data_IF_355250105909
#
_entry.id   IF_355250105909
#
_cell.length_a   1.000
_cell.length_b   1.000
_cell.length_c   1.000
_cell.angle_alpha   90.00
_cell.angle_beta   90.00
_cell.angle_gamma   90.00
#
_symmetry.space_group_name_H-M   'P 1'
#
loop_
_entity.id
_entity.type
_entity.pdbx_description
1 polymer ?
#
# COMPACT_ATOMS: atom_id res chain seq x y z
N UNK A 1 -10.15 24.60 22.24
CA UNK A 1 -9.46 24.38 20.80
C UNK A 1 -9.90 22.62 20.25
N UNK A 2 -10.45 22.58 19.45
CA UNK A 2 -10.45 21.31 19.16
C UNK A 2 -9.60 20.62 19.01
N UNK A 3 -9.29 19.42 19.17
CA UNK A 3 -8.20 18.62 18.62
C UNK A 3 -8.23 17.06 18.70
N UNK A 4 -7.26 16.53 18.36
CA UNK A 4 -7.50 15.17 18.12
C UNK A 4 -6.42 14.07 19.59
N UNK A 5 -7.16 12.78 19.95
CA UNK A 5 -5.91 12.93 20.98
C UNK A 5 -4.21 12.37 20.03
N UNK A 6 -4.41 11.71 19.23
CA UNK A 6 -3.32 12.01 18.23
C UNK A 6 -2.09 12.84 18.08
N UNK A 7 -2.89 14.39 17.83
CA UNK A 7 -2.26 15.52 18.02
C UNK A 7 -1.48 15.63 19.37
N UNK A 8 -2.41 15.83 20.24
CA UNK A 8 -2.43 15.55 21.56
C UNK A 8 -0.88 14.78 22.15
N UNK A 9 -0.83 13.25 21.55
CA UNK A 9 0.16 12.32 21.94
C UNK A 9 1.17 13.03 21.25
N UNK A 10 1.23 13.28 20.22
CA UNK A 10 2.20 13.39 18.99
C UNK A 10 2.80 14.89 19.68
N UNK A 11 2.70 16.00 19.84
CA UNK A 11 2.83 16.53 20.32
C UNK A 11 3.63 16.41 22.21
N UNK A 12 3.02 15.39 22.99
CA UNK A 12 3.70 14.98 24.28
C UNK A 12 5.35 14.18 23.53
N UNK A 13 4.91 13.31 22.86
CA UNK A 13 5.85 12.21 22.28
C UNK A 13 6.82 12.92 21.80
N UNK A 14 6.34 14.51 21.12
CA UNK A 14 7.61 14.98 20.62
C UNK A 14 8.36 15.71 21.50
N UNK A 15 7.95 15.98 22.89
CA UNK A 15 8.38 16.45 24.03
C UNK A 15 9.30 15.52 24.77
N UNK A 16 8.86 14.70 24.74
CA UNK A 16 9.93 13.14 25.69
C UNK A 16 10.36 12.42 24.30
N UNK A 17 10.92 13.52 23.52
CA UNK A 17 12.07 12.54 21.95
C UNK A 17 11.99 11.38 21.85
N UNK A 18 10.24 10.81 21.76
CA UNK A 18 10.08 9.79 21.35
C UNK A 18 9.58 9.80 19.44
N UNK A 19 9.90 11.44 19.07
CA UNK A 19 9.61 11.37 18.12
C UNK A 19 10.86 11.70 17.31
N UNK A 20 11.09 11.05 16.42
CA UNK A 20 12.41 11.49 15.43
C UNK A 20 13.81 10.87 15.42
N UNK A 21 14.18 9.22 15.15
CA UNK A 21 15.17 9.38 14.59
C UNK A 21 15.12 9.43 13.10
N UNK A 22 15.65 10.58 12.64
CA UNK A 22 15.63 10.80 11.29
C UNK A 22 16.59 10.11 10.16
N UNK A 23 15.91 9.22 9.35
CA UNK A 23 16.83 8.78 8.67
C UNK A 23 18.33 9.42 7.78
N UNK A 24 19.33 9.12 7.61
CA UNK A 24 20.16 10.07 7.19
C UNK A 24 19.82 10.57 5.63
N UNK A 25 19.53 11.95 5.63
CA UNK A 25 19.33 12.52 4.35
C UNK A 25 20.66 11.24 3.17
N UNK A 26 19.86 10.13 2.45
CA UNK A 26 20.96 9.61 1.60
C UNK A 26 20.11 10.60 0.53
N UNK A 27 21.30 10.71 -0.96
CA UNK A 27 20.62 11.53 -1.72
C UNK A 27 19.86 10.56 -2.64
N UNK A 28 18.24 11.30 -2.85
CA UNK A 28 17.31 11.00 -4.01
C UNK A 28 18.25 10.54 -5.38
N UNK A 29 18.09 8.78 -4.88
CA UNK A 29 19.01 8.15 -6.43
C UNK A 29 17.58 8.05 -7.53
N UNK A 30 18.19 8.83 -8.70
CA UNK A 30 16.97 8.37 -9.84
C UNK A 30 16.82 7.42 -10.27
N UNK A 31 16.75 6.17 -9.79
CA UNK A 31 16.69 4.64 -10.40
C UNK A 31 15.50 4.85 -9.57
N UNK A 32 14.41 3.91 -10.45
CA UNK A 32 12.98 3.45 -9.71
C UNK A 32 13.52 2.32 -8.63
N UNK A 33 12.22 2.43 -7.53
CA UNK A 33 12.68 1.40 -6.28
C UNK A 33 12.72 -0.20 -6.95
N UNK A 34 12.09 -0.55 -7.69
CA UNK A 34 11.93 -2.06 -8.68
C UNK A 34 12.75 -2.38 -8.86
N UNK A 35 13.47 -1.06 -9.73
CA UNK A 35 15.29 -1.59 -10.77
C UNK A 35 15.95 -1.75 -9.99
N UNK A 36 15.91 -1.09 -8.52
CA UNK A 36 17.03 -1.35 -7.63
C UNK A 36 16.96 -2.69 -6.90
N UNK A 37 15.91 -3.49 -6.90
CA UNK A 37 15.62 -4.20 -6.11
C UNK A 37 16.15 -5.57 -6.91
N UNK A 38 15.57 -5.11 -8.30
CA UNK A 38 16.38 -6.45 -9.46
C UNK A 38 17.70 -6.76 -9.49
N UNK A 39 18.46 -5.50 -9.34
CA UNK A 39 19.84 -5.22 -9.72
C UNK A 39 20.55 -6.21 -8.20
N UNK A 40 19.70 -5.77 -7.64
CA UNK A 40 20.49 -6.24 -6.00
C UNK A 40 20.32 -7.55 -5.95
N UNK A 41 19.14 -8.15 -6.36
CA UNK A 41 18.70 -9.75 -6.59
C UNK A 41 19.61 -10.80 -7.40
N UNK A 42 19.83 -9.78 -8.37
CA UNK A 42 21.23 -10.09 -10.09
C UNK A 42 22.23 -10.10 -9.10
N UNK A 43 22.84 -9.26 -8.54
CA UNK A 43 24.47 -9.19 -7.91
C UNK A 43 24.63 -10.31 -6.88
N UNK A 44 23.48 -10.62 -6.22
CA UNK A 44 23.12 -11.64 -4.63
C UNK A 44 23.36 -12.87 -5.58
N UNK A 45 23.08 -13.44 -6.77
CA UNK A 45 22.61 -14.49 -7.55
C UNK A 45 23.28 -14.98 -7.29
N UNK A 46 23.63 -16.72 -7.84
CA UNK A 46 24.31 -17.85 -8.37
C UNK A 46 24.33 -17.21 -9.91
N UNK A 47 25.77 -17.86 -10.46
CA UNK A 47 25.91 -17.32 -12.21
C UNK A 47 24.56 -17.67 -12.90
N UNK A 48 24.40 -19.13 -12.90
CA UNK A 48 22.90 -19.15 -13.52
C UNK A 48 21.78 -18.34 -13.41
N UNK A 49 21.67 -18.22 -11.81
CA UNK A 49 19.93 -17.72 -11.88
C UNK A 49 20.41 -16.26 -12.24
N UNK A 50 21.69 -15.43 -11.96
CA UNK A 50 21.98 -13.83 -12.67
C UNK A 50 21.35 -14.13 -14.28
N UNK A 51 22.22 -15.45 -14.96
CA UNK A 51 21.57 -14.93 -16.12
C UNK A 51 19.86 -15.49 -16.48
N UNK A 52 19.64 -16.60 -15.64
CA UNK A 52 18.16 -16.78 -15.99
C UNK A 52 17.30 -15.58 -15.80
N UNK A 53 17.73 -14.44 -14.82
CA UNK A 53 16.75 -13.42 -14.34
C UNK A 53 17.16 -12.63 -15.58
N UNK A 54 18.51 -12.66 -16.54
CA UNK A 54 18.75 -11.59 -17.69
C UNK A 54 17.82 -11.90 -18.71
N UNK A 55 17.87 -13.27 -19.06
CA UNK A 55 17.19 -13.71 -20.20
C UNK A 55 15.93 -13.86 -19.79
N UNK A 56 15.07 -13.62 -18.85
CA UNK A 56 13.63 -13.50 -18.72
C UNK A 56 13.33 -12.25 -18.61
N UNK A 57 14.17 -11.08 -18.15
CA UNK A 57 14.55 -9.68 -18.51
C UNK A 57 14.45 -9.34 -19.93
N UNK A 58 14.83 -9.52 -20.86
CA UNK A 58 15.26 -9.92 -22.39
C UNK A 58 14.04 -10.37 -23.32
N UNK A 59 13.15 -11.63 -22.64
CA UNK A 59 11.94 -11.82 -23.14
C UNK A 59 11.17 -10.87 -23.22
N UNK A 60 10.91 -10.07 -21.57
CA UNK A 60 9.97 -9.23 -21.55
C UNK A 60 9.88 -8.25 -22.37
N UNK A 61 11.08 -7.99 -22.65
CA UNK A 61 11.40 -6.55 -23.34
C UNK A 61 10.57 -4.72 -22.65
N UNK A 62 10.13 -4.19 -23.32
CA UNK A 62 8.98 -3.16 -22.64
C UNK A 62 8.33 -3.36 -21.42
N UNK A 63 8.03 -4.58 -20.89
CA UNK A 63 7.42 -5.52 -19.93
C UNK A 63 8.51 -5.67 -18.70
N UNK A 64 9.51 -5.62 -18.96
CA UNK A 64 10.52 -5.58 -17.71
C UNK A 64 10.31 -4.97 -16.82
N UNK A 65 9.53 -3.89 -16.57
CA UNK A 65 9.42 -3.87 -15.07
C UNK A 65 8.12 -4.39 -14.20
N UNK A 66 7.43 -5.15 -14.86
CA UNK A 66 6.45 -6.50 -14.53
C UNK A 66 8.05 -7.26 -13.19
N UNK A 67 8.89 -7.73 -14.20
CA UNK A 67 9.71 -8.76 -14.12
C UNK A 67 10.52 -7.98 -12.54
N UNK A 68 10.91 -6.71 -12.65
CA UNK A 68 11.48 -6.32 -11.58
C UNK A 68 10.37 -6.07 -10.01
N UNK A 69 9.25 -5.73 -10.38
CA UNK A 69 8.05 -6.38 -9.00
C UNK A 69 8.21 -7.72 -8.26
N UNK A 70 8.05 -8.69 -9.99
CA UNK A 70 8.01 -10.50 -9.71
C UNK A 70 9.24 -10.56 -8.55
N UNK A 71 10.54 -10.17 -8.97
CA UNK A 71 11.96 -10.49 -7.94
C UNK A 71 11.88 -9.30 -7.11
N UNK A 72 11.10 -8.41 -6.58
CA UNK A 72 11.20 -7.15 -5.52
C UNK A 72 10.39 -7.99 -4.59
N UNK A 73 8.99 -8.77 -4.75
CA UNK A 73 8.13 -9.29 -4.57
C UNK A 73 8.63 -10.59 -3.37
N UNK A 74 9.69 -10.85 -3.50
CA UNK A 74 10.64 -11.99 -3.11
C UNK A 74 10.33 -13.52 -3.68
N UNK A 75 9.37 -13.44 -4.65
CA UNK A 75 8.95 -14.47 -5.45
C UNK A 75 10.36 -15.84 -6.12
N UNK A 76 10.58 -16.75 -5.55
CA UNK A 76 11.29 -17.72 -6.25
C UNK A 76 11.78 -17.56 -8.09
N UNK A 77 12.87 -17.64 -8.42
CA UNK A 77 13.35 -17.48 -9.80
C UNK A 77 12.32 -18.07 -10.92
N UNK A 78 12.08 -19.80 -10.41
CA UNK A 78 11.14 -20.69 -11.10
C UNK A 78 9.52 -20.03 -11.48
N UNK A 79 9.31 -19.14 -10.58
CA UNK A 79 7.97 -18.60 -10.66
C UNK A 79 8.40 -17.15 -11.30
N UNK A 80 9.21 -16.51 -11.52
CA UNK A 80 9.61 -15.25 -12.09
C UNK A 80 10.47 -15.48 -13.49
N UNK A 81 10.43 -16.94 -13.54
CA UNK A 81 10.85 -16.76 -14.69
C UNK A 81 9.75 -17.68 -15.44
N UNK A 82 8.60 -18.23 -14.82
CA UNK A 82 7.52 -18.93 -15.87
C UNK A 82 6.52 -17.40 -15.80
N UNK A 83 6.28 -16.72 -15.39
CA UNK A 83 5.65 -15.39 -15.01
C UNK A 83 6.17 -14.68 -16.68
N UNK A 84 7.13 -14.53 -17.20
CA UNK A 84 8.63 -13.94 -18.26
C UNK A 84 7.61 -15.16 -19.40
N UNK A 85 8.08 -16.29 -19.07
CA UNK A 85 7.25 -17.58 -20.23
C UNK A 85 6.38 -17.42 -20.65
N UNK A 86 5.10 -17.01 -19.39
CA UNK A 86 3.68 -16.70 -19.83
C UNK A 86 3.08 -15.86 -20.21
N UNK A 87 4.12 -14.49 -20.24
CA UNK A 87 3.39 -13.24 -20.42
C UNK A 87 3.04 -12.53 -22.10
N UNK A 88 3.56 -13.07 -23.15
CA UNK A 88 2.79 -12.74 -24.27
C UNK A 88 1.73 -13.64 -24.67
N UNK A 89 1.26 -15.16 -23.77
CA UNK A 89 0.15 -15.74 -23.79
C UNK A 89 -0.90 -15.55 -22.94
N UNK A 90 -1.05 -14.09 -22.19
CA UNK A 90 -1.72 -13.35 -21.12
C UNK A 90 -3.05 -12.88 -21.96
N UNK A 91 -4.15 -12.87 -21.79
CA UNK A 91 -5.04 -12.06 -22.68
C UNK A 91 -4.77 -10.66 -22.53
N UNK A 92 -5.02 -9.78 -22.99
CA UNK A 92 -4.21 -8.37 -23.01
C UNK A 92 -5.03 -7.70 -22.17
N UNK A 93 -5.84 -7.31 -21.87
CA UNK A 93 -6.96 -7.01 -20.75
C UNK A 93 -5.82 -7.47 -18.98
N UNK A 94 -5.50 -8.62 -19.06
CA UNK A 94 -5.16 -9.13 -17.68
C UNK A 94 -3.68 -8.93 -17.79
N UNK A 95 -2.79 -9.01 -19.32
CA UNK A 95 -1.65 -8.55 -19.25
C UNK A 95 -1.74 -6.52 -18.71
N UNK A 96 -2.33 -6.02 -19.39
CA UNK A 96 -2.36 -4.45 -18.89
C UNK A 96 -2.58 -3.65 -17.40
N UNK A 97 -3.72 -5.09 -17.20
CA UNK A 97 -3.64 -5.31 -15.58
C UNK A 97 -2.70 -5.18 -14.63
N UNK A 98 -2.21 -6.48 -15.02
CA UNK A 98 -1.15 -7.05 -14.22
C UNK A 98 0.36 -6.04 -14.25
N UNK A 99 0.97 -5.17 -15.23
CA UNK A 99 1.81 -4.64 -16.48
C UNK A 99 1.93 -3.20 -15.31
N UNK A 100 0.60 -2.98 -16.33
CA UNK A 100 0.01 -1.44 -15.67
C UNK A 100 -0.61 -1.33 -14.32
N UNK A 101 -0.72 -1.97 -13.35
CA UNK A 101 -1.33 -1.59 -11.92
C UNK A 101 -1.47 0.06 -11.34
N UNK A 102 -2.11 0.58 -12.20
CA UNK A 102 -1.52 2.23 -12.33
C UNK A 102 -3.21 2.88 -11.06
N UNK A 103 -2.92 3.21 -10.30
CA UNK A 103 -3.48 4.38 -9.63
C UNK A 103 -3.23 5.84 -9.96
N UNK A 104 -3.37 5.67 -11.05
CA UNK A 104 -3.50 6.68 -12.20
C UNK A 104 -4.64 7.93 -11.84
N UNK A 105 -4.50 9.59 -11.89
CA UNK A 105 -5.51 9.89 -11.54
C UNK A 105 -6.57 9.33 -12.61
N UNK A 106 -7.79 9.13 -12.27
CA UNK A 106 -8.77 8.42 -13.02
C UNK A 106 -10.37 8.72 -12.16
N UNK A 107 -11.21 8.76 -12.74
CA UNK A 107 -12.66 8.86 -12.18
C UNK A 107 -13.37 8.07 -11.15
N UNK A 108 -12.66 6.66 -11.52
CA UNK A 108 -12.95 5.60 -10.93
C UNK A 108 -11.33 4.76 -11.19
N UNK A 109 -11.14 3.83 -9.45
CA UNK A 109 -10.08 3.31 -10.18
C UNK A 109 -10.75 1.31 -10.26
N UNK A 110 -10.23 1.11 -11.27
CA UNK A 110 -10.57 -0.43 -11.67
C UNK A 110 -9.67 -1.36 -11.81
N UNK A 111 -10.11 -2.59 -11.33
CA UNK A 111 -9.29 -3.84 -11.50
C UNK A 111 -9.84 -4.22 -13.30
N UNK A 112 -9.58 -4.21 -13.98
CA UNK A 112 -10.21 -4.75 -15.22
C UNK A 112 -11.83 -4.06 -15.70
N UNK A 113 -12.94 -4.90 -15.74
CA UNK A 113 -14.24 -3.81 -15.43
C UNK A 113 -14.34 -3.74 -13.77
N UNK A 114 -14.09 -4.46 -12.90
CA UNK A 114 -14.38 -4.41 -11.11
C UNK A 114 -14.24 -2.99 -10.86
N UNK A 115 -14.74 -2.57 -9.86
CA UNK A 115 -14.29 -1.42 -9.02
C UNK A 115 -13.52 -1.63 -8.26
N UNK A 116 -12.10 -0.80 -7.10
CA UNK A 116 -11.62 -1.45 -6.63
C UNK A 116 -11.94 -0.60 -5.43
N UNK A 117 -13.14 -1.20 -4.68
CA UNK A 117 -14.00 -1.00 -3.64
C UNK A 117 -13.73 -1.53 -2.65
N UNK A 118 -14.19 -1.01 -1.28
CA UNK A 118 -13.81 -1.67 -0.33
C UNK A 118 -14.94 -2.41 0.00
N UNK A 119 -14.95 -3.38 0.15
CA UNK A 119 -16.34 -4.73 1.11
C UNK A 119 -16.97 -3.74 1.82
N UNK A 120 -16.75 -3.41 2.77
CA UNK A 120 -17.77 -2.51 3.62
C UNK A 120 -17.01 -1.65 4.90
N UNK A 121 -17.79 -0.56 5.33
CA UNK A 121 -17.06 0.32 6.23
C UNK A 121 -15.90 0.02 6.89
N UNK A 122 -15.48 -0.98 7.53
CA UNK A 122 -14.01 -1.43 7.96
C UNK A 122 -13.12 -2.15 7.22
N UNK A 123 -12.98 -2.44 6.07
CA UNK A 123 -12.29 -2.90 5.42
C UNK A 123 -11.32 -1.71 4.62
N UNK A 124 -11.89 -0.38 4.80
CA UNK A 124 -11.07 0.31 4.19
C UNK A 124 -8.74 0.39 4.08
N UNK A 125 -8.82 -0.16 4.94
CA UNK A 125 -7.13 -0.20 5.19
C UNK A 125 -6.70 -1.69 4.43
N UNK A 126 -7.89 -2.69 4.49
CA UNK A 126 -7.70 -3.78 3.73
C UNK A 126 -7.63 -3.87 2.46
N UNK A 127 -8.58 -2.71 2.06
CA UNK A 127 -8.21 -2.73 0.61
C UNK A 127 -7.79 -1.74 -0.01
N UNK A 128 -7.02 -0.66 0.69
CA UNK A 128 -5.06 0.08 0.84
C UNK A 128 -4.66 -0.88 0.58
N UNK A 129 -4.64 -1.74 1.41
CA UNK A 129 -3.08 -3.49 1.66
C UNK A 129 -3.44 -3.90 0.24
N UNK A 130 -4.79 -3.99 -0.42
CA UNK A 130 -4.46 -5.11 -1.56
C UNK A 130 -4.39 -4.24 -2.76
N UNK A 131 -5.15 -3.10 -2.63
CA UNK A 131 -4.43 -2.08 -3.86
C UNK A 131 -2.62 -2.23 -4.15
N UNK A 132 -2.03 -2.36 -2.76
CA UNK A 132 -0.54 -1.46 -2.90
C UNK A 132 0.03 -3.36 -3.11
N UNK A 133 -0.55 -4.16 -2.70
CA UNK A 133 0.07 -5.43 -3.19
C UNK A 133 -0.31 -5.92 -4.88
N UNK A 134 -1.63 -5.63 -5.19
CA UNK A 134 -1.59 -5.61 -6.31
C UNK A 134 -0.75 -4.72 -7.43
N UNK A 135 -0.44 -3.85 -6.82
CA UNK A 135 0.70 -3.19 -7.61
C UNK A 135 1.91 -2.84 -7.39
N UNK A 136 2.43 -4.09 -6.36
CA UNK A 136 3.72 -4.34 -5.74
C UNK A 136 4.47 -5.66 -6.14
N UNK A 137 3.15 -6.31 -6.23
CA UNK A 137 3.03 -8.20 -6.55
C UNK A 137 2.69 -8.77 -7.82
N UNK A 138 3.54 -8.64 -8.76
CA UNK A 138 2.37 -9.64 -10.24
C UNK A 138 1.79 -10.66 -9.94
N UNK A 139 2.27 -11.35 -9.20
CA UNK A 139 1.50 -13.41 -8.93
C UNK A 139 -0.03 -12.92 -8.34
N UNK A 140 0.31 -11.71 -7.21
CA UNK A 140 -0.85 -11.48 -6.21
C UNK A 140 -1.97 -10.90 -7.62
N UNK A 141 -1.35 -9.58 -8.13
CA UNK A 141 -2.46 -9.38 -9.65
C UNK A 141 -2.79 -10.05 -10.37
N UNK A 142 -2.02 -11.37 -10.72
CA UNK A 142 -2.60 -12.29 -11.89
C UNK A 142 -3.25 -13.22 -11.29
N UNK A 143 -3.71 -13.72 -9.52
CA UNK A 143 -4.24 -14.41 -9.32
C UNK A 143 -5.52 -13.54 -9.05
N UNK A 144 -5.71 -12.39 -8.98
CA UNK A 144 -6.94 -11.73 -8.72
C UNK A 144 -7.43 -11.39 -9.95
N UNK A 145 -6.90 -10.71 -11.02
CA UNK A 145 -7.32 -10.75 -12.25
C UNK A 145 -7.94 -11.93 -13.18
N UNK A 146 -7.15 -13.06 -13.22
CA UNK A 146 -6.89 -14.50 -13.81
C UNK A 146 -7.83 -15.42 -13.36
N UNK A 147 -7.26 -15.59 -11.90
CA UNK A 147 -7.50 -16.80 -10.81
C UNK A 147 -6.33 -17.78 -10.98
N UNK A 148 -5.33 -17.22 -11.98
CA UNK A 148 -4.17 -18.49 -12.01
C UNK A 148 -3.07 -17.82 -10.82
N UNK A 149 -2.20 -19.10 -11.02
CA UNK A 149 -0.96 -19.34 -9.88
C UNK A 149 -0.17 -19.59 -11.50
N UNK A 150 1.54 -19.54 -10.89
CA UNK A 150 2.47 -20.33 -12.04
C UNK A 150 3.36 -20.93 -11.03
N UNK A 151 4.50 -22.00 -11.59
CA UNK A 151 5.10 -22.89 -11.18
C UNK A 151 4.98 -23.04 -9.47
N UNK A 152 3.52 -23.48 -9.46
CA UNK A 152 3.15 -23.68 -8.00
C UNK A 152 3.78 -22.87 -7.23
N UNK A 153 3.69 -21.50 -7.23
CA UNK A 153 3.92 -20.48 -6.25
C UNK A 153 2.27 -19.22 -6.43
N UNK A 154 2.44 -19.81 -5.07
CA UNK A 154 0.98 -19.19 -4.49
C UNK A 154 1.63 -18.20 -3.44
N UNK A 155 1.47 -16.71 -3.76
CA UNK A 155 1.73 -15.66 -2.68
C UNK A 155 0.77 -16.03 -1.46
N UNK A 156 1.57 -15.67 0.05
CA UNK A 156 0.81 -16.00 0.85
C UNK A 156 -0.66 -15.50 1.26
N UNK A 157 -0.51 -14.49 0.43
CA UNK A 157 -1.98 -13.85 0.85
C UNK A 157 -3.29 -14.48 -0.25
N UNK A 158 -2.92 -15.06 -1.28
CA UNK A 158 -3.55 -15.37 -2.06
C UNK A 158 -3.57 -17.33 -1.26
N UNK A 159 -3.00 -17.84 -0.99
CA UNK A 159 -3.20 -18.84 -0.10
C UNK A 159 -3.71 -18.65 1.21
N UNK A 160 -3.69 -17.34 1.79
CA UNK A 160 -4.87 -17.42 2.91
C UNK A 160 -6.32 -17.59 2.70
N UNK A 161 -6.19 -17.04 1.10
CA UNK A 161 -7.61 -16.95 0.75
C UNK A 161 -8.09 -17.97 0.36
N UNK A 162 -7.13 -19.12 -0.43
CA UNK A 162 -7.61 -20.50 -1.30
C UNK A 162 -7.94 -21.40 0.04
N UNK A 163 -7.22 -21.03 0.94
CA UNK A 163 -7.05 -21.91 2.88
C UNK A 163 -8.62 -21.80 2.64
N UNK A 164 -9.31 -20.79 3.37
CA UNK A 164 -10.60 -20.12 3.08
C UNK A 164 -11.54 -21.65 2.33
N UNK A 165 -12.73 -22.65 2.80
CA UNK A 165 -13.40 -23.41 2.66
C UNK A 165 -14.60 -22.68 1.21
N UNK A 166 -14.10 -21.60 0.98
CA UNK A 166 -15.49 -21.24 -0.15
C UNK A 166 -14.87 -20.49 -1.14
N UNK A 167 -15.15 -21.45 -2.38
CA UNK A 167 -14.48 -20.87 -4.02
C UNK A 167 -14.79 -19.72 -4.15
N UNK A 168 -13.88 -19.14 -4.95
CA UNK A 168 -13.87 -17.64 -5.29
C UNK A 168 -13.75 -17.99 -6.89
N UNK A 169 -14.67 -17.72 -8.23
CA UNK A 169 -14.27 -17.85 -9.33
C UNK A 169 -14.52 -16.45 -10.32
N UNK A 170 -14.73 -15.54 -9.92
CA UNK A 170 -14.75 -14.07 -10.78
C UNK A 170 -13.53 -13.34 -9.84
N UNK A 171 -13.36 -12.31 -10.76
CA UNK A 171 -12.43 -11.47 -10.25
C UNK A 171 -12.62 -10.55 -9.07
N UNK A 172 -14.16 -10.40 -9.27
CA UNK A 172 -15.08 -9.41 -7.91
C UNK A 172 -14.81 -10.24 -6.75
N UNK A 173 -14.88 -11.15 -7.06
CA UNK A 173 -15.28 -12.38 -6.24
C UNK A 173 -13.21 -12.49 -5.28
N UNK A 174 -12.82 -12.58 -6.04
CA UNK A 174 -11.30 -12.68 -5.37
C UNK A 174 -10.81 -11.57 -5.38
N UNK A 175 -10.92 -10.33 -5.62
CA UNK A 175 -10.86 -8.71 -4.77
C UNK A 175 -10.98 -9.11 -3.60
N UNK A 176 -12.63 -9.36 -3.20
CA UNK A 176 -12.94 -9.10 -2.13
C UNK A 176 -12.80 -9.87 -1.12
N UNK A 177 -12.73 -10.99 -1.25
CA UNK A 177 -11.39 -12.33 -0.58
C UNK A 177 -10.29 -11.78 -0.21
N UNK A 178 -9.75 -11.56 -1.19
CA UNK A 178 -8.25 -10.55 -0.64
C UNK A 178 -8.14 -9.61 0.64
N UNK A 179 -9.19 -8.68 0.10
CA UNK A 179 -9.42 -7.89 1.63
C UNK A 179 -10.43 -8.76 2.75
N UNK A 180 -11.05 -9.75 3.01
CA UNK A 180 -11.39 -10.72 3.92
C UNK A 180 -10.52 -10.74 4.75
N UNK A 181 -9.54 -11.44 3.89
CA UNK A 181 -8.01 -12.39 4.02
C UNK A 181 -7.29 -11.54 4.81
N UNK A 182 -6.91 -10.15 4.41
CA UNK A 182 -6.10 -8.94 5.27
C UNK A 182 -6.83 -8.24 6.64
N UNK A 183 -8.14 -8.58 6.14
CA UNK A 183 -8.53 -7.91 7.15
C UNK A 183 -8.60 -8.63 8.13
N UNK A 184 -9.13 -9.95 8.58
CA UNK A 184 -9.04 -11.42 9.09
C UNK A 184 -7.46 -11.30 9.69
N UNK A 185 -6.68 -11.41 9.05
CA UNK A 185 -5.07 -11.70 9.14
C UNK A 185 -5.12 -10.23 10.41
N UNK A 186 -5.09 -8.73 10.13
CA UNK A 186 -5.10 -7.57 10.62
C UNK A 186 -5.55 -7.59 12.13
N UNK A 187 -6.80 -8.06 12.30
CA UNK A 187 -7.65 -8.07 13.31
C UNK A 187 -7.35 -9.32 14.23
N UNK A 188 -6.90 -10.55 13.78
CA UNK A 188 -6.72 -11.61 14.93
C UNK A 188 -5.82 -11.55 15.82
N UNK A 189 -4.57 -10.52 16.00
CA UNK A 189 -4.02 -11.00 17.06
C UNK A 189 -2.74 -9.08 16.77
N UNK A 190 -4.02 -8.49 17.11
CA UNK A 190 -3.40 -6.85 16.66
C UNK A 190 -2.71 -6.41 18.25
N UNK A 191 -2.59 -6.79 19.09
CA UNK A 191 -2.53 -6.70 20.39
C UNK A 191 -1.62 -7.66 21.14
N UNK A 192 -0.70 -8.37 20.52
CA UNK A 192 -0.50 -9.42 20.82
C UNK A 192 -1.12 -10.37 20.26
N UNK A 193 -1.46 -11.16 21.35
CA UNK A 193 -2.47 -12.50 21.74
C UNK A 193 -3.71 -12.17 21.35
N UNK A 194 -3.97 -10.48 21.62
CA UNK A 194 -5.44 -10.28 21.30
C UNK A 194 -6.18 -9.41 19.97
N UNK A 195 -6.98 -9.59 20.29
CA UNK A 195 -7.70 -9.76 18.99
C UNK A 195 -8.41 -7.85 18.74
N UNK A 196 -8.23 -7.22 17.79
CA UNK A 196 -8.45 -6.50 17.53
C UNK A 196 -10.29 -5.91 17.30
N UNK A 197 -11.22 -5.36 17.52
CA UNK A 197 -12.87 -5.44 16.94
C UNK A 197 -12.61 -5.28 15.86
N UNK A 198 -13.20 -5.89 15.26
CA UNK A 198 -13.21 -5.87 13.67
C UNK A 198 -14.23 -4.89 13.53
N UNK A 199 -14.80 -4.12 14.10
CA UNK A 199 -15.92 -3.39 13.74
C UNK A 199 -15.09 -1.76 13.63
N UNK A 200 -14.03 -1.93 14.18
CA UNK A 200 -12.87 -0.96 14.09
C UNK A 200 -12.36 -0.93 13.06
N UNK A 201 -12.02 -1.48 12.19
CA UNK A 201 -11.61 -1.95 10.72
C UNK A 201 -9.98 -2.23 11.47
N UNK A 202 -8.62 -1.66 10.46
CA UNK A 202 -7.65 -2.46 10.28
C UNK A 202 -6.85 -0.95 11.18
N UNK A 203 -6.27 -1.80 12.27
CA UNK A 203 -5.27 -0.99 13.23
C UNK A 203 -4.03 -0.36 12.44
N UNK A 204 -3.24 1.12 12.62
CA UNK A 204 -1.96 1.50 11.77
C UNK A 204 -1.21 1.17 12.04
N UNK A 205 -1.01 0.12 13.51
CA UNK A 205 0.35 -0.73 13.47
C UNK A 205 0.36 -2.09 12.82
N UNK A 206 -0.82 -2.50 12.13
CA UNK A 206 -0.89 -4.10 11.59
C UNK A 206 -0.43 -3.75 9.72
N UNK A 207 -1.31 -2.18 10.03
CA UNK A 207 -0.30 -2.27 8.11
C UNK A 207 1.14 -1.99 8.10
N UNK A 208 1.74 -1.36 9.38
CA UNK A 208 3.26 -1.61 9.29
C UNK A 208 3.83 -2.65 9.02
N UNK A 209 3.12 -4.37 9.89
CA UNK A 209 3.92 -5.16 10.40
C UNK A 209 3.60 -5.96 9.18
N UNK A 210 2.45 -5.85 8.07
CA UNK A 210 1.91 -7.13 7.66
C UNK A 210 1.58 -6.45 5.83
N UNK A 211 2.22 -5.12 5.89
CA UNK A 211 1.97 -4.81 4.31
C UNK A 211 3.30 -5.47 3.53
N UNK A 212 2.71 -6.18 2.79
CA UNK A 212 4.43 -6.16 1.72
C UNK A 212 4.44 -5.34 0.37
N UNK A 213 5.15 -5.08 0.56
CA UNK A 213 5.65 -3.93 -0.85
C UNK A 213 6.94 -4.00 -1.03
N UNK A 214 7.53 -4.57 -1.89
CA UNK A 214 8.78 -4.42 -2.23
C UNK A 214 9.86 -4.88 -1.50
N UNK A 215 9.59 -6.10 -0.76
CA UNK A 215 10.83 -6.28 0.69
C UNK A 215 10.84 -4.99 1.78
N UNK A 216 10.40 -4.12 1.24
CA UNK A 216 10.33 -2.93 2.56
C UNK A 216 9.51 -2.98 3.87
N UNK A 217 10.20 -2.74 4.95
CA UNK A 217 9.38 -2.04 6.02
C UNK A 217 8.63 -1.44 6.15
N UNK A 218 7.55 -1.17 6.82
CA UNK A 218 6.78 -0.15 6.96
C UNK A 218 6.92 0.58 8.67
N UNK A 219 6.24 1.93 8.83
CA UNK A 219 6.68 2.30 10.45
C UNK A 219 5.73 3.58 10.10
N UNK A 220 4.73 3.54 11.28
CA UNK A 220 3.38 4.16 11.27
C UNK A 220 4.01 5.78 11.73
N UNK A 221 3.40 6.98 11.91
CA UNK A 221 3.91 8.03 12.87
C UNK A 221 2.39 8.94 12.86
N UNK A 222 2.39 9.29 13.92
CA UNK A 222 1.48 10.47 14.73
C UNK A 222 1.59 11.34 13.61
N UNK A 223 0.37 11.98 13.24
CA UNK A 223 0.67 13.16 12.25
C UNK A 223 -0.20 14.22 13.33
N UNK A 224 0.72 15.56 13.46
CA UNK A 224 0.02 16.54 13.95
C UNK A 224 -0.39 17.67 13.53
N UNK A 225 -1.13 17.74 12.40
CA UNK A 225 -1.84 18.82 11.53
C UNK A 225 -1.77 19.85 11.95
N UNK A 226 -1.61 20.53 13.25
CA UNK A 226 -2.30 21.59 13.77
C UNK A 226 -0.59 22.53 13.92
N UNK A 227 0.36 21.73 13.46
CA UNK A 227 1.56 22.38 13.45
C UNK A 227 2.32 22.09 11.94
N UNK A 228 2.25 23.39 10.72
CA UNK A 228 2.95 23.11 9.56
C UNK A 228 4.46 22.86 9.78
N UNK A 229 5.08 23.11 10.53
CA UNK A 229 6.72 22.59 10.83
C UNK A 229 7.01 21.28 11.31
N UNK A 230 6.19 20.66 12.10
CA UNK A 230 5.89 18.97 12.67
C UNK A 230 5.33 18.46 11.16
N UNK A 231 4.62 19.18 10.34
CA UNK A 231 3.33 17.98 9.18
C UNK A 231 4.31 17.67 7.89
N UNK A 232 5.42 19.37 7.69
CA UNK A 232 6.22 19.35 6.71
C UNK A 232 7.34 17.85 6.83
N UNK A 233 7.85 17.64 7.67
CA UNK A 233 8.87 16.46 6.96
C UNK A 233 7.97 15.06 7.09
N UNK A 234 7.04 14.92 7.76
CA UNK A 234 6.09 14.02 6.94
C UNK A 234 5.99 13.93 5.43
N UNK A 235 5.35 15.11 5.06
CA UNK A 235 4.54 15.18 4.24
C UNK A 235 6.11 14.91 2.57
N UNK A 236 7.27 15.56 3.28
CA UNK A 236 8.27 15.07 2.38
C UNK A 236 8.64 14.04 2.42
N UNK A 237 9.08 13.16 3.38
CA UNK A 237 8.97 11.77 3.57
C UNK A 237 8.04 11.06 2.64
N UNK A 238 6.52 11.67 2.88
CA UNK A 238 5.71 10.89 1.95
C UNK A 238 5.71 10.64 0.33
N UNK A 239 6.60 12.50 -0.30
CA UNK A 239 6.49 12.52 -1.50
C UNK A 239 7.50 11.73 -1.65
N UNK A 240 8.97 11.75 -1.15
CA UNK A 240 10.12 10.87 -1.57
C UNK A 240 9.50 9.53 -1.81
N UNK A 241 8.58 8.77 -0.87
CA UNK A 241 7.96 7.22 -1.24
C UNK A 241 7.59 7.41 -2.65
N UNK A 242 6.54 8.15 -2.92
CA UNK A 242 5.77 8.18 -3.52
C UNK A 242 6.41 8.54 -5.13
N UNK A 243 7.52 9.05 -5.29
CA UNK A 243 8.47 9.62 -6.16
C UNK A 243 9.27 8.25 -6.37
N UNK A 244 9.37 7.25 -5.45
CA UNK A 244 9.92 6.24 -5.64
C UNK A 244 8.85 5.00 -6.26
N UNK A 245 8.10 5.23 -6.51
CA UNK A 245 6.60 4.51 -6.61
C UNK A 245 5.88 3.74 -5.60
N UNK A 246 5.94 4.41 -4.26
CA UNK A 246 5.64 3.23 -2.85
C UNK A 246 4.60 4.19 -2.43
N UNK A 247 3.52 3.93 -2.80
CA UNK A 247 2.01 4.26 -2.26
C UNK A 247 2.32 4.27 -0.44
N UNK A 248 1.97 5.02 0.01
CA UNK A 248 1.68 5.67 1.58
C UNK A 248 0.17 5.42 2.10
N UNK A 249 0.06 4.51 3.27
CA UNK A 249 -1.43 4.90 4.13
C UNK A 249 -1.10 5.85 4.53
N UNK A 250 -2.45 6.36 4.96
CA UNK A 250 -2.71 7.40 5.35
C UNK A 250 -4.28 7.31 5.82
N UNK A 251 -4.45 7.37 7.65
CA UNK A 251 -5.38 7.30 8.21
C UNK A 251 -5.62 8.52 8.34
N UNK A 252 -7.01 8.72 8.27
CA UNK A 252 -8.25 9.59 8.52
C UNK A 252 -8.93 9.49 10.06
N UNK A 253 -9.47 10.81 10.49
CA UNK A 253 -10.14 10.37 11.99
C UNK A 253 -10.77 11.78 11.67
N UNK A 254 -11.97 11.78 12.94
CA UNK A 254 -12.61 13.49 12.89
C UNK A 254 -11.77 13.94 14.55
N UNK A 255 -12.32 14.85 15.02
CA UNK A 255 -12.27 15.89 15.75
C UNK A 255 -12.41 15.98 17.22
N UNK A 256 -12.55 16.10 18.23
CA UNK A 256 -13.08 16.08 19.74
C UNK A 256 -14.55 17.01 19.80
N UNK A 257 -14.79 18.04 18.93
CA UNK A 257 -16.09 18.50 18.71
C UNK A 257 -16.97 17.42 18.29
N UNK A 258 -16.53 16.78 17.46
CA UNK A 258 -17.67 15.14 16.59
C UNK A 258 -17.68 13.96 17.87
N UNK A 259 -17.09 14.37 19.48
CA UNK A 259 -17.16 13.12 20.02
C UNK A 259 -16.37 12.54 20.54
N UNK A 260 -15.66 11.93 21.58
CA UNK A 260 -14.29 10.90 21.92
C UNK A 260 -13.93 9.87 21.16
N UNK A 261 -15.13 9.30 20.38
CA UNK A 261 -15.43 8.02 20.05
C UNK A 261 -14.83 8.31 18.38
N UNK A 262 -14.97 9.47 17.54
CA UNK A 262 -14.20 10.15 16.46
C UNK A 262 -12.82 10.16 16.33
N UNK A 263 -12.11 10.29 17.55
CA UNK A 263 -10.95 10.75 17.46
C UNK A 263 -10.08 9.31 17.37
N UNK A 264 -10.62 8.66 16.92
CA UNK A 264 -9.81 7.46 16.61
C UNK A 264 -9.45 7.46 15.12
N UNK A 265 -8.25 6.79 14.66
CA UNK A 265 -7.89 6.58 13.70
C UNK A 265 -9.10 5.79 12.79
N UNK A 266 -10.41 6.30 11.89
CA UNK A 266 -11.71 5.31 11.38
C UNK A 266 -11.32 5.10 10.26
N UNK A 267 -10.96 5.28 9.19
CA UNK A 267 -10.50 5.48 7.64
C UNK A 267 -8.78 5.83 7.61
N UNK A 268 -8.97 4.19 6.21
CA UNK A 268 -7.78 4.46 5.72
C UNK A 268 -7.72 4.96 4.36
N UNK A 269 -7.14 5.82 3.66
CA UNK A 269 -6.44 5.90 2.38
C UNK A 269 -5.66 5.99 2.10
N UNK A 270 -5.22 6.05 0.55
CA UNK A 270 -3.81 5.29 0.15
C UNK A 270 -3.05 7.16 -0.86
N UNK A 271 -2.23 7.29 -0.27
CA UNK A 271 -1.55 8.17 -1.53
C UNK A 271 -0.75 7.94 -2.35
N UNK A 272 -1.10 7.78 -3.83
CA UNK A 272 -0.60 6.90 -4.36
C UNK A 272 0.12 8.14 -5.73
N UNK A 273 0.46 9.89 -5.72
CA UNK A 273 1.05 10.42 -6.46
C UNK A 273 1.11 11.95 -5.81
N UNK A 274 2.20 12.33 -6.30
CA UNK A 274 2.25 13.70 -5.73
C UNK A 274 2.15 14.48 -6.78
N UNK A 275 1.07 16.19 -6.57
CA UNK A 275 0.99 16.76 -7.27
C UNK A 275 2.09 18.31 -7.28
N UNK A 276 2.90 18.05 -6.74
CA UNK A 276 3.79 19.52 -6.23
C UNK A 276 3.58 20.13 -5.29
N UNK A 277 2.11 20.07 -5.04
CA UNK A 277 1.45 21.14 -4.31
C UNK A 277 0.62 20.55 -3.57
N UNK A 278 0.23 19.16 -3.34
CA UNK A 278 -0.81 18.19 -2.70
C UNK A 278 -0.15 16.61 -3.13
N UNK A 279 -1.50 15.74 -3.01
CA UNK A 279 -1.16 14.53 -3.50
C UNK A 279 -2.74 13.75 -4.39
N UNK A 280 -2.21 12.81 -4.53
CA UNK A 280 -3.59 11.97 -5.27
C UNK A 280 -3.83 10.63 -4.40
N UNK A 281 -5.00 11.03 -3.90
CA UNK A 281 -5.43 9.82 -3.19
C UNK A 281 -6.56 8.94 -3.53
N UNK A 282 -5.87 7.65 -3.52
CA UNK A 282 -6.96 6.91 -3.86
C UNK A 282 -7.55 6.36 -2.23
N UNK A 283 -9.41 6.52 -2.93
CA UNK A 283 -10.18 6.50 -1.65
C UNK A 283 -11.33 5.72 -1.39
N UNK A 284 -10.90 4.01 -0.80
CA UNK A 284 -11.66 2.91 -0.86
C UNK A 284 -13.22 2.58 -0.98
N UNK A 285 -13.98 3.60 -0.27
CA UNK A 285 -14.89 3.72 -0.39
C UNK A 285 -15.72 4.43 -1.10
N UNK A 286 -15.55 4.96 -2.23
CA UNK A 286 -15.92 5.38 -3.57
C UNK A 286 -15.36 4.84 -4.65
N UNK A 287 -14.13 3.90 -4.32
CA UNK A 287 -12.93 3.58 -5.52
C UNK A 287 -12.74 4.82 -6.42
N UNK A 288 -12.21 5.78 -5.62
CA UNK A 288 -11.40 7.19 -6.97
C UNK A 288 -10.08 7.74 -6.53
N UNK A 289 -9.85 8.20 -7.43
CA UNK A 289 -8.82 8.57 -6.87
C UNK A 289 -8.90 10.13 -7.16
N UNK A 290 -8.40 11.11 -5.78
CA UNK A 290 -9.21 12.23 -5.29
C UNK A 290 -7.44 12.93 -5.63
N UNK A 291 -8.12 14.63 -5.75
CA UNK A 291 -6.86 15.07 -5.16
C UNK A 291 -6.89 15.82 -3.35
N UNK A 292 -5.97 16.45 -2.61
CA UNK A 292 -5.69 16.49 -1.10
C UNK A 292 -4.55 17.51 -1.42
N UNK A 293 -5.34 19.17 -1.16
CA UNK A 293 -3.48 19.82 -1.18
C UNK A 293 -3.34 19.64 0.21
N UNK A 294 -2.13 20.27 -0.10
CA UNK A 294 -1.15 20.55 1.67
C UNK A 294 -2.02 21.67 2.10
N UNK A 295 -2.51 22.62 1.73
CA UNK A 295 -3.13 23.75 2.36
C UNK A 295 -4.42 22.81 3.22
N UNK A 296 -5.69 21.69 2.44
CA UNK A 296 -6.53 21.21 3.02
C UNK A 296 -6.37 19.99 4.52
N UNK A 297 -5.13 19.83 4.70
CA UNK A 297 -4.45 18.90 5.07
C UNK A 297 -4.37 19.61 6.79
N UNK A 298 -5.17 21.13 7.00
CA UNK A 298 -5.08 22.11 8.16
C UNK A 298 -5.93 21.07 9.17
N UNK A 299 -6.53 22.00 10.41
CA UNK A 299 -7.57 21.52 11.05
C UNK A 299 -8.76 22.50 10.72
N UNK A 300 -8.90 23.32 9.94
CA UNK A 300 -9.97 24.45 9.62
C UNK A 300 -10.67 23.82 8.38
N UNK A 301 -10.15 23.00 7.58
CA UNK A 301 -10.40 22.34 6.23
C UNK A 301 -11.96 21.72 6.44
N UNK A 302 -12.30 21.15 7.24
CA UNK A 302 -13.39 20.55 7.39
C UNK A 302 -13.59 19.23 6.71
N UNK A 303 -14.55 18.57 6.41
CA UNK A 303 -14.27 17.00 5.97
C UNK A 303 -14.30 17.38 4.20
N UNK A 304 -13.00 16.52 4.11
CA UNK A 304 -12.23 16.40 3.01
C UNK A 304 -12.77 14.63 2.46
N UNK A 305 -13.23 14.98 0.78
CA UNK A 305 -13.53 13.63 0.35
C UNK A 305 -12.79 12.86 -0.01
N UNK A 306 -11.23 13.06 -0.07
CA UNK A 306 -9.97 12.52 -0.42
C UNK A 306 -9.46 12.06 1.21
N UNK A 307 -10.23 12.11 1.74
CA UNK A 307 -10.13 11.46 3.22
C UNK A 307 -11.35 10.50 3.44
N UNK A 308 -12.15 10.65 3.05
CA UNK A 308 -13.41 9.17 3.06
C UNK A 308 -14.29 10.43 4.02
N UNK A 309 -14.85 12.27 3.53
CA UNK A 309 -15.46 12.68 4.29
C UNK A 309 -15.16 12.61 5.88
N UNK A 310 -13.57 12.57 5.91
CA UNK A 310 -13.26 12.76 7.38
C UNK A 310 -12.41 14.00 7.29
N UNK A 311 -12.28 14.73 8.53
CA UNK A 311 -11.60 15.80 8.89
C UNK A 311 -10.39 16.34 8.83
N UNK A 312 -9.74 14.92 9.23
CA UNK A 312 -8.44 15.02 9.90
C UNK A 312 -7.69 14.06 9.53
N UNK A 313 -6.38 14.24 9.30
CA UNK A 313 -5.08 13.84 8.57
C UNK A 313 -4.49 13.30 10.32
N UNK A 314 -4.22 11.81 10.79
CA UNK A 314 -4.25 11.42 11.93
C UNK A 314 -2.88 10.30 12.24
N UNK A 315 -2.57 10.07 11.41
CA UNK A 315 -1.63 9.21 11.39
C UNK A 315 -0.91 8.71 9.89
N UNK A 316 0.22 8.40 9.93
CA UNK A 316 0.97 8.02 8.22
C UNK A 316 1.75 6.78 8.59
N UNK A 317 1.60 5.81 7.26
CA UNK A 317 2.89 4.70 7.45
C UNK A 317 3.73 4.93 6.62
N UNK A 318 4.91 5.10 6.78
CA UNK A 318 5.89 5.21 5.74
C UNK A 318 6.58 3.94 5.68
N UNK A 319 7.56 4.05 4.52
CA UNK A 319 8.65 2.94 4.19
C UNK A 319 9.77 3.36 5.26
N UNK A 320 10.46 2.26 5.77
CA UNK A 320 11.52 2.35 6.49
C UNK A 320 12.84 1.16 6.26
N UNK A 321 13.74 1.46 6.01
CA UNK A 321 14.96 0.72 5.62
C UNK A 321 15.00 -0.43 6.70
N UNK A 322 15.21 -1.85 6.44
CA UNK A 322 15.69 -2.90 6.66
C UNK A 322 16.95 -2.32 7.83
N UNK A 323 16.46 -2.52 9.36
CA UNK A 323 18.21 -3.00 9.51
C UNK A 323 19.32 -4.49 9.21
N UNK A 324 19.98 -3.85 9.05
CA UNK A 324 21.09 -4.79 8.93
C UNK A 324 21.43 -5.90 10.39
#
# INVERSE_FOLDING_TARGET
>A
MPWTLTSAVARIAGLVGVSERRPAEEPATSEPLFARAFQRAVDRASAADAKALGVARDQMGDDAPVLYRAVASGAPISAVAALAAAWDGLDPEARDAVGNPVMRPQSHLRWVHVEARQVDQTTCGAATMSAMLMQGDPFVALWVVTGRTLADYIPPEVLAVMAEDRPVRGLDERWYALQRALHAQTTTSALGPVAWPRSLGTPPWKVDDNTRYAGLRFRGALVDDSSPEALAPVLAHARRALGDGIPVPLYSSGDSALGIDSVIPRHVVLLVGDTGDGFLVYEPGSARILPLADADLRPDSGRLPALGNWSRASWVVLPVPRRS
#
